data_IF_011955618901
#
_entry.id   IF_011955618901
#
_cell.length_a   1.000
_cell.length_b   1.000
_cell.length_c   1.000
_cell.angle_alpha   90.00
_cell.angle_beta   90.00
_cell.angle_gamma   90.00
#
_symmetry.space_group_name_H-M   'P 1'
#
loop_
_entity.id
_entity.type
_entity.pdbx_description
1 polymer ?
#
# COMPACT_ATOMS: atom_id res chain seq x y z
N UNK A 1 -0.96 30.78 -4.25
CA UNK A 1 -1.52 29.47 -4.75
C UNK A 1 -1.09 29.55 -5.97
N UNK A 2 -0.83 28.08 -5.73
CA UNK A 2 -0.61 27.33 -7.07
C UNK A 2 -1.43 26.01 -7.36
N UNK A 3 -2.33 25.92 -8.45
CA UNK A 3 -3.09 24.84 -9.15
C UNK A 3 -2.10 24.24 -9.91
N UNK A 4 -1.06 23.59 -9.47
CA UNK A 4 -0.39 22.56 -10.94
C UNK A 4 -1.44 21.89 -11.25
N UNK A 5 -1.53 21.96 -12.22
CA UNK A 5 -2.61 21.32 -13.20
C UNK A 5 -2.06 20.08 -13.98
N UNK A 6 -1.80 19.00 -13.51
CA UNK A 6 -1.58 17.74 -14.01
C UNK A 6 -2.06 16.89 -15.01
N UNK A 7 -1.13 17.22 -16.60
CA UNK A 7 -1.55 17.09 -17.61
C UNK A 7 -0.95 15.46 -17.62
N UNK A 8 -2.12 14.77 -18.20
CA UNK A 8 -1.65 12.80 -18.18
C UNK A 8 -2.27 11.94 -17.62
N UNK A 9 -3.25 12.07 -16.27
CA UNK A 9 -4.14 11.59 -15.32
C UNK A 9 -5.46 11.51 -15.43
N UNK A 10 -6.50 10.52 -16.14
CA UNK A 10 -7.35 10.22 -16.35
C UNK A 10 -8.11 9.42 -15.48
N UNK A 11 -8.39 10.19 -14.11
CA UNK A 11 -9.61 9.10 -13.17
C UNK A 11 -10.52 8.27 -14.35
N UNK A 12 -10.84 7.34 -13.56
CA UNK A 12 -12.02 6.25 -14.55
C UNK A 12 -12.66 6.32 -13.55
N UNK A 13 -12.71 6.03 -11.72
CA UNK A 13 -13.50 5.25 -10.86
C UNK A 13 -12.81 6.61 -9.78
N UNK A 14 -13.88 6.67 -8.92
CA UNK A 14 -13.54 7.80 -7.58
C UNK A 14 -14.77 6.88 -6.64
N UNK A 15 -14.89 5.51 -6.06
CA UNK A 15 -15.81 5.23 -4.73
C UNK A 15 -15.33 5.71 -3.45
N UNK A 16 -15.84 5.68 -2.40
CA UNK A 16 -15.73 6.00 -1.18
C UNK A 16 -14.79 4.83 -1.01
N UNK A 17 -13.89 3.38 -1.85
CA UNK A 17 -13.36 2.20 -0.88
C UNK A 17 -12.04 2.16 -1.99
N UNK A 18 -12.24 2.87 -3.04
CA UNK A 18 -11.08 2.82 -3.61
C UNK A 18 -11.21 3.92 -5.06
N UNK A 19 -10.04 4.75 -5.21
CA UNK A 19 -9.93 5.32 -6.70
C UNK A 19 -8.84 4.60 -7.65
N UNK A 20 -9.41 4.82 -8.91
CA UNK A 20 -8.52 3.97 -10.44
C UNK A 20 -8.03 5.80 -11.29
N UNK A 21 -7.08 5.57 -11.48
CA UNK A 21 -5.89 6.68 -12.13
C UNK A 21 -5.38 6.09 -13.12
N UNK A 22 -5.65 6.06 -14.34
CA UNK A 22 -4.73 5.52 -15.58
C UNK A 22 -3.57 7.02 -16.01
N UNK A 23 -2.44 5.92 -16.11
CA UNK A 23 -1.26 7.03 -16.46
C UNK A 23 -0.78 6.47 -17.80
N UNK A 24 -1.25 6.92 -19.11
CA UNK A 24 -1.32 6.19 -20.48
C UNK A 24 -0.02 6.50 -20.56
N UNK A 25 1.19 7.51 -20.59
CA UNK A 25 2.24 7.22 -20.65
C UNK A 25 3.07 6.24 -20.40
N UNK A 26 3.04 5.52 -19.27
CA UNK A 26 3.65 3.93 -19.03
C UNK A 26 2.73 3.30 -18.85
N UNK A 27 1.83 3.04 -19.55
CA UNK A 27 0.86 2.20 -19.36
C UNK A 27 0.35 1.30 -18.05
N UNK A 28 0.56 2.46 -17.23
CA UNK A 28 0.27 1.92 -15.64
C UNK A 28 -1.27 2.82 -14.94
N UNK A 29 -1.59 1.27 -14.27
CA UNK A 29 -3.08 1.97 -13.99
C UNK A 29 -3.10 1.91 -12.37
N UNK A 30 -3.10 2.86 -11.57
CA UNK A 30 -3.11 3.02 -9.83
C UNK A 30 -4.28 2.48 -9.56
N UNK A 31 -4.69 1.64 -8.83
CA UNK A 31 -5.32 1.40 -7.72
C UNK A 31 -5.69 1.55 -6.40
N UNK A 32 -5.92 2.61 -6.34
CA UNK A 32 -5.99 3.24 -4.85
C UNK A 32 -7.19 2.52 -3.76
N UNK A 33 -6.36 2.11 -2.61
CA UNK A 33 -7.71 1.28 -1.98
C UNK A 33 -7.51 2.62 -0.29
N UNK A 34 -8.55 2.90 -0.26
CA UNK A 34 -8.87 3.96 1.20
C UNK A 34 -8.50 2.62 2.28
N UNK A 35 -8.81 1.63 2.37
CA UNK A 35 -9.00 0.29 3.76
C UNK A 35 -7.89 -0.74 2.95
N UNK A 36 -7.95 -1.61 4.38
CA UNK A 36 -7.46 -2.79 3.62
C UNK A 36 -8.00 -3.58 2.81
N UNK A 37 -7.40 -4.05 1.44
CA UNK A 37 -8.12 -4.91 0.65
C UNK A 37 -8.50 -5.98 0.75
N UNK A 38 -9.41 -6.07 0.37
CA UNK A 38 -10.38 -7.35 0.70
C UNK A 38 -10.32 -7.96 -0.73
N UNK A 39 -10.60 -9.31 -1.16
CA UNK A 39 -11.17 -9.98 -2.33
C UNK A 39 -12.05 -9.63 -3.17
N UNK A 40 -13.26 -8.81 -2.42
CA UNK A 40 -14.72 -7.77 -3.59
C UNK A 40 -14.26 -7.02 -3.65
N UNK A 41 -13.63 -6.16 -3.31
CA UNK A 41 -12.67 -4.84 -3.74
C UNK A 41 -11.75 -4.49 -4.80
N UNK A 42 -10.76 -6.04 -4.67
CA UNK A 42 -10.08 -6.43 -6.04
C UNK A 42 -10.65 -6.90 -7.27
N UNK A 43 -11.52 -8.03 -7.14
CA UNK A 43 -11.91 -8.64 -7.94
C UNK A 43 -12.94 -7.76 -8.84
N UNK A 44 -14.24 -6.21 -8.27
CA UNK A 44 -14.51 -5.63 -8.57
C UNK A 44 -13.67 -4.84 -9.51
N UNK A 45 -12.63 -3.53 -9.25
CA UNK A 45 -11.49 -3.35 -9.26
C UNK A 45 -10.64 -3.77 -10.52
N UNK A 46 -10.55 -5.04 -10.80
CA UNK A 46 -9.89 -6.02 -11.81
C UNK A 46 -10.95 -5.96 -13.21
N UNK A 47 -12.18 -6.10 -12.86
CA UNK A 47 -13.23 -6.51 -13.76
C UNK A 47 -13.00 -4.86 -14.26
N UNK A 48 -13.03 -4.29 -14.08
CA UNK A 48 -13.12 -2.80 -14.44
C UNK A 48 -12.03 -2.43 -15.37
N UNK A 49 -10.94 -3.11 -15.09
CA UNK A 49 -10.01 -3.06 -15.81
C UNK A 49 -9.24 -4.14 -16.71
N UNK A 50 -10.22 -5.19 -16.79
CA UNK A 50 -10.26 -5.96 -18.50
C UNK A 50 -9.47 -5.73 -19.91
N UNK A 51 -10.42 -4.23 -20.45
CA UNK A 51 -9.68 -3.87 -21.41
C UNK A 51 -8.42 -3.42 -21.37
N UNK A 52 -8.31 -2.54 -20.60
CA UNK A 52 -6.78 -2.42 -19.90
C UNK A 52 -5.20 -3.41 -19.90
N UNK A 53 -6.19 -4.54 -19.09
CA UNK A 53 -5.26 -5.68 -19.14
C UNK A 53 -4.73 -6.21 -20.19
N UNK A 54 -5.60 -6.37 -21.43
CA UNK A 54 -5.58 -6.79 -23.01
C UNK A 54 -4.86 -5.83 -23.85
N UNK A 55 -5.03 -4.35 -23.46
CA UNK A 55 -3.98 -3.59 -23.83
C UNK A 55 -2.58 -3.51 -23.13
N UNK A 56 -2.47 -4.49 -22.40
CA UNK A 56 -0.92 -4.40 -22.24
C UNK A 56 -0.46 -3.45 -21.13
N UNK A 57 -1.55 -2.52 -20.24
CA UNK A 57 -1.64 -2.41 -18.69
C UNK A 57 -1.13 -3.27 -17.61
N UNK A 58 -0.15 -2.30 -17.24
CA UNK A 58 0.49 -2.30 -15.39
C UNK A 58 -0.69 -2.07 -14.38
N UNK A 59 -1.13 -2.83 -13.64
CA UNK A 59 -2.15 -2.11 -12.70
C UNK A 59 -0.69 -2.45 -11.22
N UNK A 60 -0.86 -1.29 -10.25
CA UNK A 60 -0.63 -0.87 -9.28
C UNK A 60 -1.30 -0.83 -8.76
N UNK A 61 -1.45 -1.56 -7.56
CA UNK A 61 -2.17 -2.20 -6.60
C UNK A 61 -1.56 -1.18 -5.42
N UNK A 62 -2.55 -0.24 -4.50
CA UNK A 62 -1.90 0.77 -3.68
C UNK A 62 -2.74 0.43 -2.37
N UNK A 63 -2.41 -0.02 -1.40
CA UNK A 63 -3.36 0.11 -0.62
C UNK A 63 -3.01 -0.69 0.91
N UNK A 64 -3.54 -1.63 1.92
CA UNK A 64 -3.45 -2.19 3.06
C UNK A 64 -3.08 -3.69 2.88
N UNK A 65 -2.39 -4.62 2.42
CA UNK A 65 -2.26 -5.41 2.11
C UNK A 65 -2.24 -6.40 3.41
N UNK A 66 -3.30 -6.65 4.27
CA UNK A 66 -3.35 -7.83 5.07
C UNK A 66 -2.62 -9.13 5.05
N UNK A 67 -3.31 -9.89 4.58
CA UNK A 67 -3.40 -11.23 3.67
C UNK A 67 -2.86 -11.30 2.94
N UNK A 68 -1.81 -12.17 2.43
CA UNK A 68 -1.28 -12.43 0.97
C UNK A 68 -2.36 -13.53 0.31
N UNK A 69 -3.35 -13.60 -0.50
CA UNK A 69 -4.39 -13.77 -1.39
C UNK A 69 -3.90 -15.19 -1.98
N UNK A 70 -4.50 -16.40 -2.13
CA UNK A 70 -4.39 -17.42 -2.68
C UNK A 70 -4.43 -17.50 -4.41
N UNK A 71 -5.78 -16.44 -4.38
CA UNK A 71 -6.07 -16.45 -5.43
C UNK A 71 -5.24 -15.13 -6.72
N UNK A 72 -4.76 -14.47 -5.52
CA UNK A 72 -3.77 -13.77 -6.42
C UNK A 72 -2.50 -14.29 -6.81
N UNK A 73 -2.19 -15.00 -5.92
CA UNK A 73 -0.54 -15.76 -6.44
C UNK A 73 -1.03 -16.82 -7.54
N UNK A 74 -2.33 -17.21 -7.56
CA UNK A 74 -2.91 -18.56 -8.51
C UNK A 74 -2.99 -17.26 -9.57
N UNK A 75 -3.70 -16.06 -9.79
CA UNK A 75 -3.76 -15.12 -11.04
C UNK A 75 -2.27 -14.77 -11.60
N UNK A 76 -1.74 -13.69 -10.87
CA UNK A 76 -0.56 -13.99 -10.71
C UNK A 76 0.51 -14.99 -11.61
N UNK A 77 0.38 -15.64 -11.06
CA UNK A 77 0.86 -17.33 -11.87
C UNK A 77 0.26 -17.73 -13.36
N UNK A 78 -0.68 -17.36 -13.25
CA UNK A 78 -1.88 -17.76 -14.35
C UNK A 78 -1.10 -16.57 -15.69
N UNK A 79 -0.78 -15.14 -15.25
CA UNK A 79 -0.04 -14.53 -15.84
C UNK A 79 1.06 -14.79 -16.44
N UNK A 80 1.84 -14.97 -15.77
CA UNK A 80 3.06 -16.04 -15.65
C UNK A 80 2.91 -16.70 -16.61
N UNK A 81 2.49 -17.72 -16.81
CA UNK A 81 2.01 -18.83 -17.78
C UNK A 81 2.23 -18.10 -19.13
N UNK A 82 1.88 -16.93 -19.62
CA UNK A 82 1.65 -16.47 -20.71
C UNK A 82 2.05 -15.32 -20.92
N UNK A 83 3.50 -15.28 -20.05
CA UNK A 83 4.77 -13.95 -20.48
C UNK A 83 4.24 -12.72 -20.17
N UNK A 84 3.39 -13.05 -18.83
CA UNK A 84 2.76 -11.75 -18.27
C UNK A 84 2.97 -11.39 -17.03
N UNK A 85 4.25 -11.71 -16.24
CA UNK A 85 4.78 -11.38 -14.53
C UNK A 85 4.45 -10.69 -14.16
N UNK A 86 4.73 -9.20 -15.03
CA UNK A 86 5.48 -7.29 -14.36
C UNK A 86 3.82 -6.86 -14.47
N UNK A 87 2.58 -7.97 -14.87
CA UNK A 87 1.68 -7.17 -15.14
C UNK A 87 0.72 -6.47 -13.39
N UNK A 88 0.87 -6.58 -12.58
CA UNK A 88 0.58 -6.38 -11.31
C UNK A 88 1.37 -6.48 -10.46
N UNK A 89 1.52 -4.88 -9.52
CA UNK A 89 2.34 -4.37 -8.67
C UNK A 89 1.65 -4.24 -7.39
N UNK A 90 1.99 -4.57 -6.15
CA UNK A 90 1.64 -4.48 -5.05
C UNK A 90 2.40 -2.83 -4.65
N UNK A 91 1.79 -2.39 -3.93
CA UNK A 91 2.36 -1.63 -3.02
C UNK A 91 2.06 -1.24 -1.69
N UNK A 92 2.30 -1.47 -0.91
CA UNK A 92 1.51 -1.92 0.91
C UNK A 92 1.90 -0.49 1.37
N UNK A 93 1.05 0.05 2.27
CA UNK A 93 0.95 1.39 2.67
C UNK A 93 1.56 1.43 3.96
N UNK A 94 1.76 0.24 4.54
CA UNK A 94 2.22 -0.30 5.76
C UNK A 94 3.51 0.06 5.62
N UNK A 95 4.35 1.02 6.11
CA UNK A 95 5.86 1.20 6.55
C UNK A 95 6.43 -0.16 7.19
N UNK A 96 6.03 -0.76 7.89
CA UNK A 96 5.99 -2.05 8.93
C UNK A 96 5.19 -2.97 8.77
N UNK A 97 5.66 -4.14 8.96
CA UNK A 97 4.96 -5.53 8.97
C UNK A 97 4.63 -5.38 10.62
N UNK A 98 3.74 -6.42 10.90
CA UNK A 98 3.29 -6.38 12.57
C UNK A 98 4.06 -7.05 13.56
N UNK A 99 4.81 -7.94 13.01
CA UNK A 99 5.88 -8.52 13.54
C UNK A 99 6.94 -7.50 13.86
N UNK A 100 7.22 -6.77 12.96
CA UNK A 100 8.45 -5.75 12.68
C UNK A 100 7.97 -4.43 14.12
N UNK A 101 6.47 -3.84 14.01
CA UNK A 101 5.81 -3.45 15.31
C UNK A 101 5.72 -3.63 16.22
N UNK A 102 5.94 -4.74 16.44
CA UNK A 102 5.70 -5.86 17.79
C UNK A 102 7.83 -5.76 18.16
N UNK A 103 8.45 -5.92 17.23
CA UNK A 103 9.51 -6.07 17.48
C UNK A 103 10.37 -4.37 18.19
N UNK A 104 9.99 -3.52 16.95
CA UNK A 104 10.62 -2.06 17.45
C UNK A 104 9.39 -1.56 18.97
N UNK A 105 8.24 -2.08 18.99
CA UNK A 105 7.62 -1.72 20.33
C UNK A 105 8.29 -2.19 21.48
N UNK A 106 9.10 -3.43 21.63
CA UNK A 106 9.89 -3.95 22.53
C UNK A 106 11.48 -2.68 22.70
N UNK A 107 11.85 -2.78 21.71
CA UNK A 107 12.65 -1.94 21.46
C UNK A 107 12.92 -0.10 22.45
N UNK A 108 11.76 0.07 21.61
CA UNK A 108 10.96 1.74 21.98
C UNK A 108 11.20 1.74 23.72
N UNK A 109 10.49 0.62 24.37
CA UNK A 109 10.57 0.39 25.99
C UNK A 109 11.84 0.17 26.55
N UNK A 110 12.82 -0.47 25.87
CA UNK A 110 13.86 -0.58 26.42
C UNK A 110 14.84 0.77 25.95
N UNK A 111 14.50 1.54 25.40
CA UNK A 111 15.36 2.44 24.74
C UNK A 111 14.52 3.47 25.94
N UNK A 112 13.83 3.77 26.33
CA UNK A 112 12.37 4.43 27.35
C UNK A 112 13.13 4.30 28.61
N UNK A 113 13.58 2.84 29.05
CA UNK A 113 14.45 2.45 30.67
C UNK A 113 15.52 3.13 30.48
N UNK A 114 16.10 3.23 29.17
CA UNK A 114 17.57 3.76 29.44
C UNK A 114 17.50 5.11 29.50
N UNK A 115 16.53 5.59 29.29
CA UNK A 115 16.14 7.52 29.74
C UNK A 115 15.83 8.45 28.31
N UNK A 116 16.04 7.56 27.06
CA UNK A 116 15.53 8.26 26.00
C UNK A 116 14.72 9.10 25.56
N UNK A 117 14.74 10.03 25.15
CA UNK A 117 13.30 10.96 24.60
C UNK A 117 13.01 10.66 23.57
N UNK A 118 11.52 10.74 23.50
CA UNK A 118 10.71 10.49 22.02
C UNK A 118 10.89 10.84 20.62
N UNK A 119 11.92 11.79 20.87
CA UNK A 119 12.81 12.40 19.50
C UNK A 119 14.24 11.32 18.98
N UNK A 120 14.65 11.05 19.86
CA UNK A 120 16.09 10.20 20.06
C UNK A 120 15.58 8.67 19.50
N UNK A 121 13.97 7.96 20.32
CA UNK A 121 14.00 6.77 19.63
C UNK A 121 12.99 6.88 18.59
N UNK A 122 12.65 7.62 18.03
CA UNK A 122 12.28 8.26 16.90
C UNK A 122 13.03 7.86 15.50
N UNK A 123 13.81 9.04 15.84
CA UNK A 123 15.06 8.60 15.01
C UNK A 123 15.73 7.52 14.80
N UNK A 124 16.56 6.52 16.21
CA UNK A 124 16.75 5.40 16.40
C UNK A 124 16.06 4.33 15.98
N UNK A 125 14.72 4.43 15.84
CA UNK A 125 14.13 3.37 15.49
C UNK A 125 13.45 3.31 13.49
N UNK A 126 13.42 4.52 13.36
CA UNK A 126 13.41 5.15 12.12
C UNK A 126 11.44 5.32 12.12
N UNK A 127 10.98 5.24 13.44
CA UNK A 127 9.83 5.32 13.51
C UNK A 127 9.11 6.66 13.43
N UNK A 128 8.31 6.84 12.97
CA UNK A 128 7.19 8.15 13.14
C UNK A 128 7.04 9.21 14.54
N UNK A 129 7.89 9.89 14.64
CA UNK A 129 7.58 10.82 16.20
C UNK A 129 6.12 10.03 16.96
N UNK A 130 5.04 10.69 16.26
CA UNK A 130 3.54 10.73 16.56
C UNK A 130 3.26 8.87 16.93
N UNK A 131 3.69 7.98 16.19
CA UNK A 131 3.59 6.54 16.45
C UNK A 131 4.12 6.42 18.14
N UNK A 132 5.96 6.99 18.66
CA UNK A 132 6.35 6.50 19.57
C UNK A 132 5.27 7.36 20.75
N UNK A 133 4.83 8.75 20.28
CA UNK A 133 3.91 9.28 21.71
C UNK A 133 2.59 8.16 21.59
N UNK A 134 2.14 7.47 20.95
CA UNK A 134 1.02 6.82 20.83
C UNK A 134 1.45 5.88 21.77
N UNK A 135 2.75 4.84 21.54
CA UNK A 135 3.00 4.02 22.45
C UNK A 135 3.46 4.04 23.65
N UNK A 136 3.59 5.06 23.92
CA UNK A 136 3.80 5.37 25.40
C UNK A 136 2.49 6.08 25.87
N UNK A 137 1.51 6.40 25.45
CA UNK A 137 0.02 6.42 25.58
C UNK A 137 -0.82 4.76 26.28
N UNK A 138 -0.22 4.48 25.11
CA UNK A 138 -0.57 2.94 25.65
C UNK A 138 -0.05 1.85 26.65
N UNK A 139 1.14 2.52 27.01
CA UNK A 139 1.94 2.04 28.25
C UNK A 139 1.17 2.40 29.69
N UNK A 140 0.73 3.48 29.73
CA UNK A 140 0.25 3.91 30.53
C UNK A 140 -1.17 3.61 31.49
#
# INVERSE_FOLDING_TARGET
MVKKQYWGLKMINKSKEYSIEVIPENKIIEVKFASAISFDKLEEAINQLRNYIAENYCIKLIGYINKEFNYLKAFMLALSLFGNENRIIFENKAKFRRAERKIKRKQMQELKSKGYNAKQISKELNVPLKTIYRWFKEET
#
